data_IF_381598194050
#
_entry.id   IF_381598194050
#
_cell.length_a   1.000
_cell.length_b   1.000
_cell.length_c   1.000
_cell.angle_alpha   90.00
_cell.angle_beta   90.00
_cell.angle_gamma   90.00
#
_symmetry.space_group_name_H-M   'P 1'
#
loop_
_entity.id
_entity.type
_entity.pdbx_description
1 polymer ?
#
# COMPACT_ATOMS: atom_id res chain seq x y z
N UNK A 1 -25.15 15.74 -18.51
CA UNK A 1 -25.81 15.13 -17.61
C UNK A 1 -24.45 14.76 -16.49
N UNK A 2 -24.50 15.24 -14.96
CA UNK A 2 -23.27 14.72 -13.67
C UNK A 2 -23.08 13.47 -14.02
N UNK A 3 -21.83 13.19 -14.05
CA UNK A 3 -21.50 11.82 -13.44
C UNK A 3 -21.62 11.74 -12.65
N UNK A 4 -22.54 10.82 -11.82
CA UNK A 4 -23.29 9.95 -10.92
C UNK A 4 -21.93 10.12 -9.88
N UNK A 5 -21.68 10.45 -8.71
CA UNK A 5 -21.41 10.00 -7.62
C UNK A 5 -20.21 9.02 -7.56
N UNK A 6 -19.20 8.79 -7.18
CA UNK A 6 -17.54 8.54 -7.28
C UNK A 6 -17.63 7.98 -5.74
N UNK A 7 -18.01 7.23 -5.11
CA UNK A 7 -18.21 6.52 -3.99
C UNK A 7 -16.85 6.23 -3.48
N UNK A 8 -16.17 6.78 -2.97
CA UNK A 8 -14.60 6.79 -2.25
C UNK A 8 -14.81 5.57 -1.22
N UNK A 9 -13.39 5.06 -1.49
CA UNK A 9 -12.82 3.70 -1.14
C UNK A 9 -13.19 3.68 0.12
N UNK A 10 -13.50 4.73 1.21
CA UNK A 10 -13.79 4.13 2.42
C UNK A 10 -14.49 5.28 2.78
N UNK A 11 -14.94 5.50 3.39
CA UNK A 11 -16.41 6.24 4.36
C UNK A 11 -15.39 7.06 4.55
N UNK A 12 -13.98 6.94 5.62
CA UNK A 12 -13.86 7.74 6.43
C UNK A 12 -12.32 7.20 6.22
N UNK A 13 -11.15 8.22 6.31
CA UNK A 13 -9.90 8.34 6.86
C UNK A 13 -9.50 7.00 7.48
N UNK A 14 -8.92 6.04 6.93
CA UNK A 14 -7.87 5.62 8.11
C UNK A 14 -7.08 5.87 9.33
N UNK A 15 -7.54 5.79 10.81
CA UNK A 15 -7.20 6.36 11.68
C UNK A 15 -5.67 5.48 11.97
N UNK A 16 -5.91 4.22 11.60
CA UNK A 16 -4.00 3.52 12.00
C UNK A 16 -3.00 4.52 11.05
N UNK A 17 -1.71 4.56 11.54
CA UNK A 17 -0.54 5.00 11.72
C UNK A 17 0.10 3.33 10.84
N UNK A 18 0.58 3.73 9.68
CA UNK A 18 1.82 2.76 9.20
C UNK A 18 2.88 3.21 9.15
N UNK A 19 3.46 1.96 8.81
CA UNK A 19 5.39 2.09 8.91
C UNK A 19 5.80 0.71 7.40
N UNK A 20 5.85 1.48 6.32
CA UNK A 20 6.38 0.57 4.79
C UNK A 20 7.50 1.12 4.54
N UNK A 21 8.10 -0.45 5.33
CA UNK A 21 9.70 -0.65 5.19
C UNK A 21 10.16 -1.39 3.55
N UNK A 22 10.83 -0.32 2.56
CA UNK A 22 11.37 -1.14 1.53
C UNK A 22 12.62 -0.54 0.95
N UNK A 23 13.00 -0.87 -0.35
CA UNK A 23 14.23 -0.05 -0.73
C UNK A 23 13.71 0.91 -1.86
N UNK A 24 14.48 2.10 -1.97
CA UNK A 24 14.81 3.24 -2.70
C UNK A 24 13.85 3.45 -3.91
N UNK A 25 12.94 2.60 -3.67
CA UNK A 25 11.93 2.39 -5.25
C UNK A 25 10.51 1.76 -4.79
N UNK A 26 10.06 1.71 -6.02
CA UNK A 26 8.25 1.68 -5.74
C UNK A 26 8.51 0.03 -5.80
N UNK A 27 8.85 -0.69 -6.52
CA UNK A 27 9.06 -1.90 -6.83
C UNK A 27 8.00 -2.94 -6.11
N UNK A 28 8.08 -4.14 -5.52
CA UNK A 28 7.00 -4.83 -4.72
C UNK A 28 6.10 -4.26 -3.60
N UNK A 29 6.84 -2.87 -3.16
CA UNK A 29 5.97 -2.01 -2.41
C UNK A 29 5.20 -0.99 -3.19
N UNK A 30 5.24 -0.88 -4.44
CA UNK A 30 4.11 0.18 -4.85
C UNK A 30 2.84 0.03 -4.86
N UNK A 31 2.33 -1.18 -5.07
CA UNK A 31 0.97 -1.15 -4.93
C UNK A 31 0.19 -1.11 -3.19
N UNK A 32 1.00 -1.95 -2.84
CA UNK A 32 0.91 -1.28 -0.94
C UNK A 32 1.14 0.02 -0.84
N UNK A 33 1.50 0.59 -0.96
CA UNK A 33 1.83 2.39 -1.18
C UNK A 33 0.09 2.97 -1.54
N UNK A 34 -0.06 2.45 -2.52
CA UNK A 34 -1.07 3.01 -3.49
C UNK A 34 -2.14 2.66 -2.49
N UNK A 35 -2.61 1.40 -2.30
CA UNK A 35 -3.75 0.92 -1.52
C UNK A 35 -3.73 1.72 0.18
N UNK A 36 -2.99 2.13 0.64
CA UNK A 36 -2.71 2.83 1.68
C UNK A 36 -2.89 4.39 1.64
N UNK A 37 -2.51 4.90 0.01
CA UNK A 37 -2.76 6.30 -0.74
C UNK A 37 -4.43 6.55 -0.52
N UNK A 38 -4.45 5.60 -0.99
CA UNK A 38 -6.13 5.62 -1.87
C UNK A 38 -6.53 5.26 -0.31
N UNK A 39 -6.49 4.77 0.35
CA UNK A 39 -7.30 5.19 1.75
C UNK A 39 -7.67 5.71 2.59
N UNK A 40 -6.39 6.93 2.55
CA UNK A 40 -6.17 8.13 3.11
C UNK A 40 -5.28 7.94 4.13
N UNK A 41 -4.78 6.82 4.16
CA UNK A 41 -3.73 6.33 5.53
C UNK A 41 -2.85 7.28 5.95
N UNK A 42 -2.38 6.78 7.20
CA UNK A 42 -0.91 7.95 7.57
C UNK A 42 -0.09 6.75 7.40
N UNK A 43 0.74 7.48 6.32
CA UNK A 43 1.86 6.39 6.08
C UNK A 43 3.71 7.22 6.30
N UNK A 44 4.61 6.69 6.96
CA UNK A 44 6.11 6.71 7.35
C UNK A 44 6.60 5.60 6.11
N UNK A 45 7.18 6.56 5.17
CA UNK A 45 7.99 5.35 4.17
C UNK A 45 9.60 5.17 4.92
N UNK A 46 9.94 4.22 5.53
CA UNK A 46 11.15 3.48 5.82
C UNK A 46 12.17 3.15 4.66
N UNK A 47 12.94 3.48 4.22
CA UNK A 47 13.96 3.51 3.39
C UNK A 47 15.24 2.19 3.93
N UNK A 48 15.18 1.17 3.48
CA UNK A 48 16.55 0.59 3.33
C UNK A 48 16.99 -0.08 1.93
N UNK A 49 18.34 0.43 2.18
CA UNK A 49 19.30 -0.37 0.92
C UNK A 49 19.23 -1.52 0.81
N UNK A 50 19.95 -2.19 -0.46
CA UNK A 50 20.22 -3.55 -0.41
C UNK A 50 21.08 -4.40 0.34
N UNK A 51 21.99 -2.89 0.51
CA UNK A 51 23.33 -3.91 1.41
C UNK A 51 22.69 -3.36 2.88
N UNK A 52 21.92 -2.89 3.54
CA UNK A 52 21.58 -2.41 4.89
C UNK A 52 20.73 -3.84 5.40
N UNK A 53 19.84 -4.32 4.32
CA UNK A 53 19.16 -5.35 4.18
C UNK A 53 19.94 -6.83 4.51
N UNK A 54 20.83 -6.84 3.68
CA UNK A 54 22.02 -8.10 3.49
C UNK A 54 22.64 -8.11 4.99
N UNK A 55 23.48 -6.77 5.18
CA UNK A 55 23.99 -6.36 6.61
C UNK A 55 23.32 -7.41 7.74
N UNK A 56 21.88 -7.34 8.18
CA UNK A 56 21.32 -7.55 9.33
C UNK A 56 19.86 -8.09 8.72
N UNK A 57 19.89 -9.49 7.79
CA UNK A 57 18.98 -10.00 7.57
C UNK A 57 17.80 -10.58 9.06
N UNK A 58 18.08 -10.64 10.10
CA UNK A 58 17.37 -10.70 11.70
C UNK A 58 16.34 -9.35 12.21
N UNK A 59 16.60 -8.81 11.23
CA UNK A 59 15.78 -7.78 11.45
C UNK A 59 14.45 -7.68 10.83
N UNK A 60 14.40 -8.33 9.60
CA UNK A 60 13.00 -8.34 9.02
C UNK A 60 12.13 -9.71 8.81
N UNK A 61 11.45 -10.39 9.02
CA UNK A 61 10.45 -11.05 9.00
C UNK A 61 10.69 -12.07 7.65
N UNK A 62 11.41 -13.09 7.85
CA UNK A 62 11.61 -13.96 6.82
C UNK A 62 12.94 -13.71 5.89
N UNK A 63 13.91 -12.62 6.45
CA UNK A 63 15.22 -11.99 6.01
C UNK A 63 14.70 -10.84 5.05
N UNK A 64 13.66 -10.56 4.69
CA UNK A 64 13.18 -9.70 3.74
C UNK A 64 12.38 -8.77 3.98
N UNK A 65 12.06 -8.04 2.71
CA UNK A 65 11.33 -7.06 2.54
C UNK A 65 10.27 -6.87 1.14
N UNK A 66 9.42 -6.07 1.17
CA UNK A 66 8.92 -5.39 1.64
C UNK A 66 7.81 -6.06 3.40
N UNK A 67 8.24 -4.79 4.04
CA UNK A 67 7.55 -4.97 5.87
C UNK A 67 6.60 -3.85 6.00
N UNK A 68 5.38 -4.39 6.48
CA UNK A 68 4.17 -3.40 6.84
C UNK A 68 4.13 -3.78 8.39
N UNK A 69 4.13 -2.51 9.46
CA UNK A 69 3.82 -2.16 10.59
C UNK A 69 2.52 -1.44 10.40
N UNK A 70 2.14 -1.64 11.48
CA UNK A 70 0.71 -0.97 11.52
C UNK A 70 0.47 -0.72 13.05
N UNK A 71 0.29 0.75 13.54
CA UNK A 71 0.04 0.82 14.42
C UNK A 71 -1.69 1.26 15.07
N UNK A 72 -2.23 0.79 15.53
CA UNK A 72 -4.04 0.94 16.05
C UNK A 72 -4.55 2.02 16.71
N UNK A 73 -5.31 2.63 16.60
CA UNK A 73 -5.61 4.06 17.67
C UNK A 73 -5.55 3.75 19.35
N UNK A 74 -5.89 1.72 19.24
CA UNK A 74 -5.39 2.00 20.77
C UNK A 74 -3.91 1.41 21.09
N UNK A 75 -3.12 1.39 20.55
CA UNK A 75 -1.69 1.62 20.56
C UNK A 75 -0.89 0.11 19.91
N UNK A 76 -2.18 -1.04 19.72
CA UNK A 76 -1.80 -2.08 19.27
C UNK A 76 -0.94 -2.23 18.03
N UNK A 77 0.13 -2.91 17.99
CA UNK A 77 1.41 -3.09 16.94
C UNK A 77 0.99 -4.49 16.20
N UNK A 78 0.70 -4.29 14.69
CA UNK A 78 0.84 -5.32 13.81
C UNK A 78 1.79 -5.51 12.67
N UNK A 79 2.48 -6.66 12.42
CA UNK A 79 3.73 -6.64 11.71
C UNK A 79 3.90 -7.46 10.58
N UNK A 80 3.69 -7.50 9.10
CA UNK A 80 3.21 -8.72 8.25
C UNK A 80 4.42 -8.03 7.22
N UNK A 81 5.08 -9.46 6.68
CA UNK A 81 5.38 -9.05 5.44
C UNK A 81 5.22 -10.07 4.24
N UNK A 82 5.65 -10.04 3.05
CA UNK A 82 5.55 -10.62 1.83
C UNK A 82 4.31 -9.69 1.10
N UNK A 83 4.92 -8.82 -0.27
CA UNK A 83 3.90 -8.11 -0.70
C UNK A 83 2.55 -8.55 -0.78
N UNK A 84 2.58 -9.50 -1.58
CA UNK A 84 1.34 -10.13 -2.12
C UNK A 84 -0.03 -10.26 -0.58
N UNK A 85 1.08 -10.76 -0.06
CA UNK A 85 0.09 -10.68 1.67
C UNK A 85 -0.20 -9.58 2.51
N UNK A 86 0.55 -8.87 2.35
CA UNK A 86 0.13 -7.37 2.51
C UNK A 86 -0.66 -6.88 2.05
N UNK A 87 -0.77 -6.70 0.18
CA UNK A 87 -1.79 -6.47 -0.15
C UNK A 87 -3.48 -7.12 -0.02
N UNK A 88 -3.21 -8.29 0.18
CA UNK A 88 -4.17 -9.09 0.73
C UNK A 88 -4.96 -8.43 1.84
N UNK A 89 -3.97 -7.90 2.74
CA UNK A 89 -4.58 -7.57 4.41
C UNK A 89 -5.23 -6.46 4.08
N UNK A 90 -4.41 -5.37 3.64
CA UNK A 90 -4.93 -4.15 3.13
C UNK A 90 -6.46 -4.02 1.99
N UNK A 91 -6.24 -4.83 1.01
CA UNK A 91 -7.74 -5.00 0.63
C UNK A 91 -8.61 -5.40 1.07
N UNK A 92 -8.58 -6.22 1.81
CA UNK A 92 -9.87 -6.69 3.03
C UNK A 92 -9.71 -5.61 3.70
N UNK A 93 -9.45 -5.03 5.01
CA UNK A 93 -9.27 -4.00 5.49
C UNK A 93 -9.85 -2.68 4.84
N UNK A 94 -9.89 -2.42 3.68
CA UNK A 94 -10.48 -1.28 2.94
C UNK A 94 -11.47 -1.84 2.22
N UNK A 95 -12.06 -2.85 1.97
CA UNK A 95 -13.19 -3.30 0.80
C UNK A 95 -13.19 -3.31 -0.55
N UNK A 96 -11.59 -3.57 -0.77
CA UNK A 96 -11.16 -3.84 -2.40
C UNK A 96 -11.64 -5.11 -2.59
N UNK A 97 -12.12 -6.31 -1.84
CA UNK A 97 -12.67 -7.63 -1.83
C UNK A 97 -13.71 -7.73 -2.24
N UNK A 98 -14.59 -7.00 -2.04
CA UNK A 98 -15.84 -6.78 -2.59
C UNK A 98 -16.18 -5.55 -3.96
N UNK A 99 -17.32 -5.96 -4.49
CA UNK A 99 -17.73 -5.37 -5.87
C UNK A 99 -18.56 -4.51 -6.03
N UNK A 100 -19.36 -4.52 -4.65
CA UNK A 100 -20.89 -4.13 -4.21
C UNK A 100 -21.05 -3.24 -3.76
N UNK A 101 -21.53 -1.70 -3.40
CA UNK A 101 -21.79 -0.83 -2.70
C UNK A 101 -22.82 -1.01 -1.65
N UNK A 102 -22.04 -1.74 -0.58
CA UNK A 102 -22.86 -2.49 0.84
C UNK A 102 -23.35 -1.25 1.52
N UNK A 103 -23.66 -0.59 1.04
CA UNK A 103 -24.58 0.36 1.98
C UNK A 103 -26.16 0.02 2.08
N UNK A 104 -26.67 -1.21 1.70
CA UNK A 104 -28.37 -1.23 1.64
C UNK A 104 -28.86 -2.89 1.75
N UNK A 105 -27.93 -3.85 2.55
CA UNK A 105 -28.03 -4.81 3.20
C UNK A 105 -27.52 -4.51 4.43
N UNK A 106 -28.33 -4.36 5.93
CA UNK A 106 -28.52 -5.07 7.18
C UNK A 106 -29.20 -3.90 8.03
N UNK A 107 -30.57 -3.88 7.86
CA UNK A 107 -31.28 -2.82 8.44
C UNK A 107 -31.67 -3.62 10.17
N UNK A 108 -30.64 -4.67 10.65
CA UNK A 108 -31.19 -5.42 12.00
C UNK A 108 -29.88 -4.59 13.17
N UNK A 109 -30.40 -4.36 14.34
CA UNK A 109 -29.50 -3.90 15.18
C UNK A 109 -28.51 -4.92 15.63
N UNK A 110 -27.71 -4.58 15.93
CA UNK A 110 -26.97 -3.86 17.28
C UNK A 110 -25.31 -3.21 17.03
N UNK A 111 -24.97 -2.49 17.70
CA UNK A 111 -23.57 -1.65 17.53
C UNK A 111 -22.60 -2.14 17.88
N UNK A 112 -22.07 -2.79 16.18
CA UNK A 112 -20.69 -2.57 16.19
C UNK A 112 -20.39 -2.55 14.93
N UNK A 113 -19.55 -1.58 14.02
CA UNK A 113 -18.98 -1.49 12.94
C UNK A 113 -18.27 -3.05 11.95
N UNK A 114 -19.40 -3.58 12.20
CA UNK A 114 -19.61 -5.34 11.26
C UNK A 114 -19.30 -4.53 9.53
N UNK A 115 -17.94 -4.02 9.11
CA UNK A 115 -18.29 -4.08 8.01
C UNK A 115 -18.72 -5.82 7.08
N UNK A 116 -19.71 -5.57 6.18
CA UNK A 116 -20.18 -6.48 5.63
C UNK A 116 -19.17 -7.38 5.44
N UNK A 117 -19.08 -8.92 5.62
CA UNK A 117 -17.95 -9.57 5.23
C UNK A 117 -18.10 -9.86 4.03
N UNK A 118 -16.94 -9.43 2.97
CA UNK A 118 -17.31 -10.09 1.21
C UNK A 118 -17.47 -11.27 0.99
N UNK A 119 -18.30 -11.58 -0.23
CA UNK A 119 -18.70 -12.78 -0.25
C UNK A 119 -17.14 -13.58 -0.65
N UNK A 120 -17.25 -14.92 0.18
CA UNK A 120 -15.94 -15.34 -0.36
C UNK A 120 -15.62 -15.83 -1.42
N UNK A 121 -16.66 -16.11 -2.43
CA UNK A 121 -16.87 -16.45 -4.16
C UNK A 121 -16.25 -15.35 -4.86
N UNK A 122 -16.77 -14.05 -4.69
CA UNK A 122 -16.20 -12.81 -5.16
C UNK A 122 -14.55 -12.64 -4.83
N UNK A 123 -14.80 -12.37 -3.45
CA UNK A 123 -12.75 -12.17 -2.92
C UNK A 123 -12.16 -12.92 -3.50
N UNK A 124 -12.46 -14.87 -3.33
CA UNK A 124 -11.47 -15.68 -4.12
C UNK A 124 -11.18 -15.18 -5.44
N UNK A 125 -12.18 -14.77 -6.84
CA UNK A 125 -12.37 -14.28 -7.81
C UNK A 125 -11.33 -13.03 -7.56
N UNK A 126 -11.41 -12.40 -7.08
CA UNK A 126 -10.74 -10.84 -7.50
C UNK A 126 -9.33 -11.44 -6.92
N UNK A 127 -9.04 -12.31 -5.91
CA UNK A 127 -7.76 -12.32 -5.73
C UNK A 127 -6.82 -13.29 -6.57
N UNK A 128 -7.61 -14.37 -7.42
CA UNK A 128 -7.08 -14.94 -8.39
C UNK A 128 -6.85 -14.19 -9.50
N UNK A 129 -7.16 -13.08 -10.03
CA UNK A 129 -6.73 -12.02 -10.42
C UNK A 129 -5.66 -11.43 -10.73
N UNK A 130 -5.77 -10.84 -9.21
CA UNK A 130 -4.22 -9.99 -8.83
C UNK A 130 -3.07 -11.43 -8.52
N UNK A 131 -3.06 -12.46 -8.43
CA UNK A 131 -2.57 -13.68 -8.19
C UNK A 131 -2.14 -14.14 -9.32
N UNK A 132 -2.51 -14.25 -10.59
CA UNK A 132 -2.21 -14.84 -11.75
C UNK A 132 -1.43 -13.49 -12.46
N UNK A 133 -1.56 -12.22 -12.39
CA UNK A 133 -0.77 -11.25 -12.99
C UNK A 133 0.74 -11.04 -11.65
N UNK A 134 0.56 -11.84 -10.50
CA UNK A 134 1.63 -11.67 -10.11
C UNK A 134 2.33 -12.99 -10.50
N UNK A 135 1.90 -13.79 -11.33
CA UNK A 135 2.68 -15.08 -11.26
C UNK A 135 3.39 -14.88 -12.87
N UNK A 136 2.66 -14.51 -13.82
CA UNK A 136 2.60 -14.71 -15.13
C UNK A 136 3.63 -13.24 -15.57
N UNK A 137 3.73 -12.32 -15.02
CA UNK A 137 4.36 -10.85 -14.86
C UNK A 137 5.36 -10.82 -14.43
N UNK A 138 5.73 -11.05 -12.84
CA UNK A 138 6.86 -11.32 -12.42
C UNK A 138 7.71 -12.11 -12.96
N UNK A 139 7.18 -13.63 -13.35
CA UNK A 139 8.25 -14.07 -13.34
C UNK A 139 8.37 -14.36 -14.54
N UNK A 140 7.72 -14.02 -15.59
CA UNK A 140 7.90 -13.87 -17.06
C UNK A 140 8.91 -12.62 -18.00
N UNK A 141 8.13 -11.26 -17.17
CA UNK A 141 8.49 -10.31 -17.89
C UNK A 141 9.44 -9.85 -16.91
N UNK A 142 9.63 -9.93 -15.67
CA UNK A 142 10.32 -8.90 -14.68
C UNK A 142 11.61 -9.76 -14.55
N UNK A 143 12.05 -10.64 -14.21
CA UNK A 143 12.85 -11.56 -13.59
C UNK A 143 13.70 -12.07 -15.31
N UNK A 144 12.80 -12.01 -16.73
CA UNK A 144 14.13 -12.29 -17.38
C UNK A 144 14.79 -11.56 -18.29
N UNK A 145 14.08 -10.23 -17.65
CA UNK A 145 14.61 -8.81 -18.00
C UNK A 145 15.50 -8.51 -17.23
N UNK A 146 15.87 -8.72 -16.24
CA UNK A 146 17.37 -8.62 -15.81
C UNK A 146 18.04 -9.52 -15.51
N UNK A 147 17.98 -10.64 -15.55
CA UNK A 147 18.84 -11.99 -15.85
C UNK A 147 19.56 -11.90 -17.62
N UNK A 148 18.51 -10.35 -18.93
CA UNK A 148 18.92 -10.60 -19.61
C UNK A 148 18.60 -12.35 -20.63
N UNK A 149 17.73 -12.77 -20.44
CA UNK A 149 17.06 -14.17 -20.92
C UNK A 149 16.59 -14.20 -22.17
N UNK A 150 17.33 -14.03 -23.06
CA UNK A 150 16.66 -14.01 -24.18
C UNK A 150 14.89 -15.04 -24.84
N UNK A 151 15.77 -15.81 -24.68
CA UNK A 151 14.99 -17.32 -24.58
C UNK A 151 13.75 -17.21 -23.95
N UNK A 152 13.46 -16.64 -22.53
CA UNK A 152 12.42 -16.54 -21.43
C UNK A 152 11.53 -15.31 -22.21
N UNK A 153 12.74 -14.35 -22.51
CA UNK A 153 11.32 -12.81 -22.85
C UNK A 153 11.14 -13.53 -24.49
N UNK A 154 11.62 -14.25 -25.46
CA UNK A 154 11.10 -14.47 -26.37
C UNK A 154 9.65 -14.82 -26.02
N UNK A 155 9.47 -15.85 -25.21
CA UNK A 155 8.69 -17.02 -24.74
C UNK A 155 7.52 -16.16 -24.18
N UNK A 156 8.21 -15.28 -23.45
CA UNK A 156 7.01 -14.91 -22.98
C UNK A 156 6.27 -13.12 -23.83
N UNK A 157 7.06 -12.85 -24.76
CA UNK A 157 6.23 -12.30 -26.09
C UNK A 157 5.40 -12.94 -26.89
N UNK A 158 5.78 -14.17 -27.10
CA UNK A 158 5.17 -14.53 -28.20
C UNK A 158 4.15 -15.81 -27.87
N UNK A 159 4.17 -16.47 -26.70
CA UNK A 159 3.23 -17.22 -25.47
C UNK A 159 2.47 -16.85 -24.44
N UNK A 160 2.57 -16.14 -23.86
CA UNK A 160 2.77 -15.98 -22.53
C UNK A 160 1.77 -14.41 -22.42
N UNK A 161 2.06 -13.36 -23.11
CA UNK A 161 1.42 -11.92 -23.30
C UNK A 161 0.61 -12.23 -23.67
N UNK A 162 0.42 -12.80 -25.13
CA UNK A 162 -1.21 -13.09 -26.08
C UNK A 162 -2.32 -13.72 -25.01
N UNK A 163 -1.74 -14.90 -24.49
CA UNK A 163 -2.70 -15.45 -23.72
C UNK A 163 -3.04 -14.62 -22.18
N UNK A 164 -2.21 -14.07 -22.05
CA UNK A 164 -2.40 -13.11 -20.54
C UNK A 164 -3.64 -12.20 -20.68
N UNK A 165 -3.49 -11.61 -22.09
CA UNK A 165 -4.31 -10.02 -22.55
C UNK A 165 -5.89 -11.01 -23.33
N UNK A 166 -5.30 -12.02 -23.51
CA UNK A 166 -6.58 -12.59 -24.36
C UNK A 166 -7.78 -13.47 -23.17
N UNK A 167 -6.93 -13.65 -21.63
CA UNK A 167 -7.99 -14.31 -20.95
C UNK A 167 -8.33 -12.88 -19.70
N UNK A 168 -7.30 -12.23 -19.86
CA UNK A 168 -8.25 -10.76 -18.89
C UNK A 168 -8.83 -10.08 -19.54
N UNK A 169 -9.10 -9.85 -20.79
CA UNK A 169 -9.94 -9.06 -21.50
C UNK A 169 -11.45 -9.49 -21.33
N UNK A 170 -11.00 -10.93 -21.56
CA UNK A 170 -12.46 -12.19 -21.32
C UNK A 170 -13.23 -11.76 -20.36
N UNK A 171 -12.14 -11.78 -18.91
CA UNK A 171 -12.89 -11.28 -17.77
C UNK A 171 -13.47 -9.70 -17.75
N UNK A 172 -13.22 -9.12 -18.53
CA UNK A 172 -13.75 -7.88 -18.79
C UNK A 172 -14.47 -7.61 -19.44
N UNK A 173 -14.65 -8.27 -20.65
CA UNK A 173 -16.13 -8.27 -21.43
C UNK A 173 -17.08 -9.51 -20.57
N UNK A 174 -16.64 -10.17 -19.43
CA UNK A 174 -17.83 -10.77 -19.06
C UNK A 174 -18.14 -9.69 -18.04
N UNK A 175 -17.76 -8.97 -17.60
CA UNK A 175 -18.15 -7.63 -16.64
C UNK A 175 -19.02 -6.56 -17.63
N UNK A 176 -19.22 -6.64 -18.93
CA UNK A 176 -19.61 -6.00 -20.23
C UNK A 176 -18.52 -4.75 -19.90
N UNK A 177 -17.20 -4.91 -20.23
CA UNK A 177 -15.76 -3.98 -20.30
C UNK A 177 -16.49 -2.60 -20.04
N UNK A 178 -16.71 -2.43 -18.77
CA UNK A 178 -16.66 -1.34 -18.29
C UNK A 178 -15.97 -0.25 -17.55
N UNK A 179 -14.55 -1.06 -17.32
CA UNK A 179 -13.34 -0.58 -17.26
C UNK A 179 -13.09 -1.13 -15.58
N UNK A 180 -13.68 -2.54 -15.13
CA UNK A 180 -13.66 -2.76 -13.61
C UNK A 180 -13.43 -4.71 -14.08
N UNK A 181 -12.56 -5.33 -13.45
CA UNK A 181 -12.73 -7.06 -13.44
C UNK A 181 -14.19 -7.28 -13.06
N UNK A 182 -14.53 -6.25 -11.93
CA UNK A 182 -15.96 -7.02 -10.89
C UNK A 182 -16.83 -5.82 -10.69
N UNK A 183 -18.19 -5.93 -11.10
CA UNK A 183 -19.00 -4.86 -10.51
C UNK A 183 -18.83 -3.41 -11.51
N UNK A 184 -18.99 -2.07 -10.45
CA UNK A 184 -18.61 -1.12 -11.30
C UNK A 184 -17.57 -0.18 -10.24
N UNK A 185 -17.02 -0.98 -9.28
CA UNK A 185 -16.03 -0.15 -8.87
C UNK A 185 -14.59 -0.86 -8.46
N UNK A 186 -13.37 0.09 -8.18
CA UNK A 186 -12.20 -0.28 -8.19
C UNK A 186 -12.17 -1.49 -7.20
N UNK A 187 -11.43 -2.69 -7.74
CA UNK A 187 -11.07 -3.77 -6.55
C UNK A 187 -9.61 -4.04 -6.40
N UNK A 188 -9.04 -4.56 -5.65
CA UNK A 188 -7.58 -5.48 -5.66
C UNK A 188 -7.36 -5.82 -7.06
N UNK A 189 -8.05 -6.56 -7.55
CA UNK A 189 -7.73 -6.91 -9.37
C UNK A 189 -7.59 -5.86 -10.17
N UNK A 190 -7.97 -4.81 -10.15
CA UNK A 190 -8.23 -3.61 -11.07
C UNK A 190 -6.85 -2.72 -10.61
N UNK A 191 -6.58 -2.38 -9.55
CA UNK A 191 -5.05 -1.92 -9.05
C UNK A 191 -4.20 -2.49 -9.01
N UNK A 192 -4.13 -3.82 -9.17
CA UNK A 192 -3.08 -5.12 -9.22
C UNK A 192 -2.91 -4.79 -10.89
N UNK A 193 -3.59 -5.09 -11.84
CA UNK A 193 -3.52 -5.15 -13.42
C UNK A 193 -3.17 -3.60 -13.63
N UNK A 194 -3.48 -2.72 -13.52
CA UNK A 194 -3.02 -1.15 -14.23
C UNK A 194 -1.64 -0.88 -13.61
N UNK A 195 -1.43 -1.37 -12.40
CA UNK A 195 -0.05 -1.80 -11.79
C UNK A 195 1.19 -2.39 -12.78
N UNK A 196 0.80 -3.34 -13.02
CA UNK A 196 1.34 -4.15 -13.94
C UNK A 196 1.46 -3.52 -15.45
N UNK A 197 0.57 -2.61 -15.66
CA UNK A 197 0.11 -2.22 -17.35
C UNK A 197 1.21 -0.97 -17.33
N UNK A 198 1.37 -0.82 -16.07
CA UNK A 198 2.52 0.66 -16.33
C UNK A 198 3.84 -0.22 -16.29
N UNK A 199 4.27 -1.15 -15.81
CA UNK A 199 5.24 -1.77 -15.82
C UNK A 199 6.02 -2.37 -17.15
N UNK A 200 4.77 -3.05 -17.28
CA UNK A 200 4.78 -2.97 -19.07
C UNK A 200 4.79 -2.21 -20.23
N UNK A 201 4.15 -0.75 -19.97
CA UNK A 201 4.45 0.25 -20.62
C UNK A 201 6.11 0.56 -20.36
N UNK A 202 6.27 0.67 -19.60
CA UNK A 202 7.69 1.48 -18.99
C UNK A 202 9.09 0.50 -19.59
N UNK A 203 8.60 -0.81 -19.84
CA UNK A 203 9.27 -1.82 -20.49
C UNK A 203 9.03 -1.83 -22.37
N UNK A 204 8.39 -0.85 -22.85
CA UNK A 204 8.14 -0.65 -24.06
C UNK A 204 6.82 -1.64 -24.80
N UNK A 205 5.98 -2.55 -23.38
CA UNK A 205 4.70 -3.05 -24.21
C UNK A 205 3.52 -2.68 -23.52
N UNK A 206 2.45 -2.59 -25.23
CA UNK A 206 1.78 -1.41 -24.72
C UNK A 206 0.77 -2.73 -25.28
N UNK A 207 -1.09 -2.45 -24.42
CA UNK A 207 -2.10 -3.07 -24.86
C UNK A 207 -2.12 -2.39 -26.08
N UNK A 208 -3.19 -2.63 -26.78
CA UNK A 208 -4.29 -1.88 -27.82
C UNK A 208 -4.75 -1.05 -27.76
N UNK A 209 -4.87 0.31 -28.36
CA UNK A 209 -5.88 1.43 -28.04
C UNK A 209 -7.20 1.13 -27.30
N UNK A 210 -7.70 -0.05 -28.20
CA UNK A 210 -9.27 -0.25 -28.05
C UNK A 210 -9.60 -1.53 -27.26
N UNK A 211 -8.18 -1.78 -26.91
CA UNK A 211 -8.59 -3.07 -25.43
C UNK A 211 -9.03 -2.80 -24.82
N UNK A 212 -10.14 -4.12 -24.10
CA UNK A 212 -11.06 -3.34 -22.21
C UNK A 212 -9.41 -3.43 -21.30
N UNK A 213 -8.17 -3.64 -21.71
CA UNK A 213 -7.42 -3.37 -20.13
C UNK A 213 -6.62 -2.04 -20.74
N UNK A 214 -7.08 -1.27 -21.66
CA UNK A 214 -6.86 -0.05 -21.96
C UNK A 214 -7.73 1.02 -21.45
N UNK A 215 -9.26 0.42 -21.70
CA UNK A 215 -10.32 1.00 -20.83
C UNK A 215 -9.97 0.99 -19.56
N UNK A 216 -9.64 0.16 -18.68
CA UNK A 216 -9.24 -0.43 -17.28
C UNK A 216 -8.54 0.35 -17.09
N UNK A 217 -7.84 0.85 -17.41
CA UNK A 217 -6.45 1.68 -17.34
C UNK A 217 -6.70 3.09 -17.04
N UNK A 218 -7.61 3.62 -18.21
CA UNK A 218 -8.16 5.26 -18.29
C UNK A 218 -9.15 5.00 -16.98
N UNK A 219 -10.13 4.37 -16.87
CA UNK A 219 -11.05 4.39 -15.94
C UNK A 219 -10.29 4.16 -14.60
N UNK A 220 -9.54 3.43 -14.10
CA UNK A 220 -8.98 3.56 -12.78
C UNK A 220 -8.30 4.59 -12.71
N UNK A 221 -7.80 4.98 -13.81
CA UNK A 221 -6.19 6.79 -13.90
C UNK A 221 -7.32 7.76 -13.37
N UNK A 222 -8.57 7.69 -13.94
CA UNK A 222 -9.50 8.59 -13.55
C UNK A 222 -10.21 8.94 -12.34
N UNK A 223 -9.87 8.19 -10.92
CA UNK A 223 -10.52 7.79 -9.80
C UNK A 223 -10.26 9.49 -9.38
N UNK A 224 -10.91 10.28 -8.48
CA UNK A 224 -10.23 11.06 -7.63
C UNK A 224 -9.54 11.19 -6.61
N UNK A 225 -9.37 9.85 -6.10
CA UNK A 225 -8.63 8.97 -4.81
C UNK A 225 -7.68 8.51 -5.28
N UNK A 226 -6.79 9.35 -6.15
CA UNK A 226 -5.96 9.24 -6.95
C UNK A 226 -4.83 10.54 -6.02
N UNK A 227 -5.97 11.86 -5.87
CA UNK A 227 -5.53 13.61 -5.25
C UNK A 227 -4.57 13.90 -5.83
N UNK A 228 -4.31 13.42 -7.41
CA UNK A 228 -3.32 14.38 -7.96
C UNK A 228 -2.37 13.44 -8.01
N UNK A 229 -1.97 12.48 -7.27
CA UNK A 229 -0.44 11.58 -7.37
C UNK A 229 -0.51 10.56 -7.84
N UNK A 230 -1.55 10.13 -9.20
CA UNK A 230 -0.83 8.65 -9.56
C UNK A 230 0.15 8.77 -10.48
N UNK A 231 0.73 9.88 -11.04
CA UNK A 231 2.31 9.72 -11.76
C UNK A 231 3.42 9.52 -10.15
N UNK A 232 3.11 10.28 -9.37
CA UNK A 232 3.71 9.65 -8.22
C UNK A 232 4.05 8.16 -7.73
N UNK A 233 2.49 7.52 -7.64
CA UNK A 233 2.63 6.07 -7.55
C UNK A 233 3.05 5.04 -8.69
N UNK A 234 4.04 5.98 -10.08
CA UNK A 234 4.14 4.70 -11.49
C UNK A 234 5.33 3.68 -10.55
N UNK A 235 5.19 2.43 -11.07
CA UNK A 235 6.50 1.33 -10.79
C UNK A 235 7.94 1.77 -10.46
N UNK A 236 7.95 2.63 -11.33
CA UNK A 236 9.15 3.11 -11.79
C UNK A 236 10.00 4.45 -11.10
N UNK A 237 8.93 5.24 -9.96
CA UNK A 237 9.42 6.56 -9.56
C UNK A 237 10.43 5.83 -8.34
N UNK A 238 11.22 6.41 -8.66
CA UNK A 238 12.93 6.51 -7.35
C UNK A 238 12.69 7.59 -6.55
N UNK A 239 11.99 8.36 -6.62
CA UNK A 239 12.18 9.73 -5.13
C UNK A 239 11.48 9.13 -4.34
N UNK A 240 11.84 8.06 -3.80
CA UNK A 240 11.08 7.67 -2.45
C UNK A 240 12.14 7.57 -1.68
N UNK A 241 12.64 8.90 -0.47
CA UNK A 241 13.67 10.03 -0.10
C UNK A 241 13.66 11.05 -0.44
N UNK A 242 13.05 11.74 -0.65
CA UNK A 242 13.31 13.09 -0.86
C UNK A 242 11.96 13.69 -0.14
N UNK A 243 12.23 13.96 1.09
CA UNK A 243 11.54 14.47 2.87
C UNK A 243 10.42 15.97 2.15
N UNK A 244 11.13 16.44 1.30
CA UNK A 244 10.43 17.30 0.23
C UNK A 244 8.92 17.10 0.09
N UNK A 245 8.83 15.80 -0.02
CA UNK A 245 7.52 15.77 -1.00
C UNK A 245 6.49 15.36 0.22
N UNK A 246 6.94 14.87 1.11
CA UNK A 246 5.93 14.08 2.28
C UNK A 246 5.65 15.18 3.06
N UNK A 247 6.27 15.74 3.14
CA UNK A 247 6.52 17.35 4.34
C UNK A 247 5.06 18.21 3.66
N UNK A 248 5.14 18.24 2.25
CA UNK A 248 4.11 18.91 1.29
C UNK A 248 2.97 18.67 1.95
N UNK A 249 2.47 17.26 1.49
CA UNK A 249 1.33 16.33 2.01
C UNK A 249 1.17 16.29 3.23
N UNK A 250 2.02 16.64 4.01
CA UNK A 250 1.16 16.62 5.45
C UNK A 250 0.95 18.04 6.03
N UNK A 251 1.67 19.29 5.84
CA UNK A 251 1.51 20.51 5.47
C UNK A 251 0.13 20.99 4.94
N UNK A 252 -0.36 20.04 3.83
CA UNK A 252 -1.44 20.54 3.50
C UNK A 252 -2.71 20.11 4.04
N UNK A 253 -2.48 18.76 4.66
CA UNK A 253 -3.68 18.32 5.47
C UNK A 253 -3.98 18.81 7.05
N UNK A 254 -3.03 19.72 7.18
CA UNK A 254 -2.93 20.74 8.86
C UNK A 254 -3.92 21.88 8.81
N UNK A 255 -3.63 22.55 7.58
CA UNK A 255 -4.28 23.75 6.95
C UNK A 255 -5.97 23.77 7.00
N UNK A 256 -6.46 22.49 6.45
CA UNK A 256 -7.51 22.55 6.55
C UNK A 256 -8.68 21.98 7.40
N UNK A 257 -7.74 22.02 8.90
CA UNK A 257 -8.18 21.81 9.80
C UNK A 257 -7.88 22.66 10.99
N UNK A 258 -7.53 23.87 10.80
CA UNK A 258 -7.38 25.14 11.53
C UNK A 258 -8.02 26.19 10.83
N UNK A 259 -9.05 26.03 9.81
CA UNK A 259 -10.11 26.74 9.62
C UNK A 259 -11.44 26.99 10.36
N UNK A 260 -11.73 25.99 11.08
CA UNK A 260 -12.75 25.80 11.65
C UNK A 260 -13.35 26.17 13.13
N UNK A 261 -11.82 26.62 13.77
CA UNK A 261 -11.82 26.66 15.15
C UNK A 261 -11.09 28.20 15.37
N UNK A 262 -11.64 28.92 15.11
CA UNK A 262 -10.73 30.71 14.95
C UNK A 262 -12.14 31.75 15.33
N UNK A 263 -13.01 31.78 16.37
CA UNK A 263 -13.78 33.02 16.79
C UNK A 263 -14.32 33.05 18.19
N UNK A 264 -12.97 32.94 19.12
CA UNK A 264 -13.46 33.79 20.71
C UNK A 264 -11.90 33.77 21.22
N UNK A 265 -12.34 35.48 21.44
CA UNK A 265 -11.31 36.49 22.03
C UNK A 265 -10.42 36.14 23.13
N UNK A 266 -9.30 37.08 23.43
CA UNK A 266 -8.12 37.49 23.96
C UNK A 266 -8.64 37.88 24.92
N UNK A 267 -8.01 37.88 26.41
CA UNK A 267 -7.80 38.88 27.32
C UNK A 267 -7.08 37.92 28.07
N UNK A 268 -5.78 38.29 28.33
CA UNK A 268 -4.75 39.47 29.23
C UNK A 268 -4.76 38.42 30.56
N UNK A 269 -3.45 38.17 31.20
CA UNK A 269 -2.82 38.81 32.31
C UNK A 269 -1.38 38.39 32.50
N UNK A 270 -0.45 39.34 32.57
CA UNK A 270 0.57 39.06 33.07
C UNK A 270 0.96 38.76 34.66
N UNK A 271 2.28 37.73 34.95
CA UNK A 271 3.51 38.43 35.77
C UNK A 271 4.14 37.00 36.01
N UNK A 272 5.54 36.98 36.05
CA UNK A 272 6.88 37.54 36.82
C UNK A 272 7.15 36.13 38.05
N UNK A 273 7.76 35.72 37.05
CA UNK A 273 9.46 35.27 38.35
C UNK A 273 9.50 34.78 39.02
N UNK A 274 10.41 33.75 39.48
CA UNK A 274 11.52 33.69 40.14
C UNK A 274 11.85 32.39 40.31
N UNK A 275 13.13 32.23 41.37
CA UNK A 275 14.26 31.71 40.26
C UNK A 275 14.72 30.09 41.95
N UNK A 276 15.75 29.32 41.63
CA UNK A 276 16.65 28.46 42.53
C UNK A 276 16.94 27.35 41.77
N UNK A 277 17.79 26.89 41.58
CA UNK A 277 19.37 26.74 41.94
C UNK A 277 18.97 24.92 42.65
N UNK A 278 20.65 24.49 42.23
CA UNK A 278 21.47 23.48 43.10
C UNK A 278 20.76 21.92 43.63
N UNK A 279 20.97 21.54 43.29
CA UNK A 279 21.99 20.40 44.44
C UNK A 279 22.43 19.04 43.91
N UNK A 280 23.96 19.03 44.20
CA UNK A 280 24.84 17.69 43.22
C UNK A 280 24.51 16.37 43.98
N UNK A 281 25.02 15.30 43.18
CA UNK A 281 25.02 13.48 43.88
C UNK A 281 25.85 12.49 43.58
N UNK A 282 27.28 12.70 43.72
CA UNK A 282 27.46 11.39 43.72
C UNK A 282 27.51 9.81 44.35
N UNK A 283 27.76 8.94 43.69
CA UNK A 283 27.65 7.53 44.29
C UNK A 283 28.12 6.39 43.33
N UNK A 284 29.60 6.57 43.58
CA UNK A 284 30.47 4.83 43.59
C UNK A 284 30.13 4.16 43.54
N UNK A 285 30.72 2.55 43.12
CA UNK A 285 31.11 1.17 43.73
C UNK A 285 30.08 0.08 43.23
N UNK A 286 30.82 -1.04 42.96
CA UNK A 286 32.35 -1.51 42.99
C UNK A 286 31.69 -2.90 42.53
N UNK A 287 32.67 -3.65 41.21
CA UNK A 287 33.72 -5.51 41.55
C UNK A 287 32.35 -6.49 41.76
N UNK A 288 32.60 -7.76 41.25
CA UNK A 288 32.66 -8.48 41.27
C UNK A 288 32.86 -9.92 40.14
N UNK A 289 34.20 -10.62 40.02
CA UNK A 289 33.95 -11.92 39.87
C UNK A 289 33.57 -12.91 38.43
N UNK A 290 34.38 -13.20 37.81
CA UNK A 290 34.59 -14.55 36.83
C UNK A 290 34.69 -15.64 37.81
N UNK A 291 34.59 -16.82 36.84
CA UNK A 291 33.84 -17.38 36.08
C UNK A 291 33.83 -18.98 36.19
N UNK A 292 32.72 -19.92 35.57
CA UNK A 292 33.02 -21.67 35.37
C UNK A 292 32.95 -22.30 34.30
N UNK A 293 33.72 -22.99 34.25
CA UNK A 293 33.72 -24.09 33.18
C UNK A 293 32.88 -24.87 32.95
N UNK A 294 32.15 -25.53 31.77
CA UNK A 294 31.95 -27.10 31.99
C UNK A 294 30.96 -27.39 31.19
N UNK A 295 31.27 -28.33 29.97
CA UNK A 295 31.71 -29.29 29.66
C UNK A 295 31.11 -29.58 28.43
N UNK A 296 32.23 -29.85 27.45
CA UNK A 296 31.45 -30.73 26.00
C UNK A 296 31.00 -32.06 26.43
N UNK A 297 30.08 -32.64 25.70
CA UNK A 297 30.26 -33.61 24.65
C UNK A 297 28.54 -34.78 24.54
N UNK A 298 28.01 -34.83 23.40
CA UNK A 298 27.95 -35.90 22.55
C UNK A 298 26.95 -35.14 21.41
#
# INVERSE_FOLDING_TARGET
MASADIKTILAEPDKSSYVVTYLPLMGRSGLIRVLLHLAGAKVIHRVETYESVKADRSKFPYGRVPVLEETQPDGTKFVLAEAIAIEHYLAEKYGLLSSVSDHHHHHNHHHHQHQARPDPQLSAKIKSVALNTYLELSSNLFDPLFQKNEEQQEKFRNEILPLWIANHERLLRDNGNNGHYFGDRATLADLTVLNWLRVMEAMGIRVAEDSPLKKLEETIKAMPEWRGKYEYFHPFNGNLGDERLDAAAAVDMQETTEQVDGEVALEEEEQEEEEDEEDEGEGDKETRDQPSKRRKAA
#
